data_IF_197506178217
#
_entry.id   IF_197506178217
#
_cell.length_a   1.000
_cell.length_b   1.000
_cell.length_c   1.000
_cell.angle_alpha   90.00
_cell.angle_beta   90.00
_cell.angle_gamma   90.00
#
_symmetry.space_group_name_H-M   'P 1'
#
loop_
_entity.id
_entity.type
_entity.pdbx_description
1 polymer ?
#
# COMPACT_ATOMS: atom_id res chain seq x y z
N UNK A 1 27.92 58.71 62.97
CA UNK A 1 28.65 57.64 61.71
C UNK A 1 28.01 56.25 62.27
N UNK A 2 26.78 56.42 61.17
CA UNK A 2 26.52 54.86 61.15
C UNK A 2 25.11 55.21 59.75
N UNK A 3 25.78 54.89 58.63
CA UNK A 3 24.95 54.87 57.38
C UNK A 3 23.68 54.30 57.26
N UNK A 4 22.26 54.86 57.42
CA UNK A 4 20.91 53.88 56.06
C UNK A 4 21.10 54.23 55.31
N UNK A 5 21.40 52.53 54.43
CA UNK A 5 21.02 52.94 53.03
C UNK A 5 20.03 51.85 52.58
N UNK A 6 18.96 52.79 52.31
CA UNK A 6 17.70 52.31 51.42
C UNK A 6 18.40 51.87 50.13
N UNK A 7 18.21 50.80 50.47
CA UNK A 7 18.13 49.74 48.61
C UNK A 7 16.27 49.70 48.22
N UNK A 8 16.51 50.42 46.95
CA UNK A 8 15.51 50.84 45.78
C UNK A 8 15.62 49.41 45.23
N UNK A 9 14.67 48.25 45.55
CA UNK A 9 15.00 47.15 44.41
C UNK A 9 13.80 47.28 43.56
N UNK A 10 14.08 47.79 42.15
CA UNK A 10 13.71 48.11 41.05
C UNK A 10 13.08 46.24 40.56
N UNK A 11 12.25 46.06 40.80
CA UNK A 11 11.04 44.71 39.59
C UNK A 11 11.51 45.18 38.85
N UNK A 12 12.39 44.84 37.93
CA UNK A 12 12.42 44.79 36.12
C UNK A 12 10.75 43.82 35.91
N UNK A 13 9.65 43.88 35.29
CA UNK A 13 8.94 43.38 35.08
C UNK A 13 9.32 42.50 33.68
N UNK A 14 10.33 41.48 32.82
CA UNK A 14 10.48 41.85 32.11
C UNK A 14 8.99 40.95 31.44
N UNK A 15 8.12 41.48 30.41
CA UNK A 15 7.24 40.78 29.86
C UNK A 15 7.80 39.23 29.46
N UNK A 16 7.07 38.08 30.33
CA UNK A 16 6.58 36.77 29.85
C UNK A 16 6.29 36.90 28.41
N UNK A 17 6.92 37.16 27.14
CA UNK A 17 6.14 37.05 25.75
C UNK A 17 5.80 35.29 25.97
N UNK A 18 5.15 35.19 26.20
CA UNK A 18 4.14 33.86 25.86
C UNK A 18 4.04 33.77 24.15
N UNK A 19 4.90 32.74 23.74
CA UNK A 19 4.53 32.44 22.20
C UNK A 19 3.07 32.33 21.79
N UNK A 20 2.52 33.39 21.26
CA UNK A 20 1.51 32.92 20.80
C UNK A 20 1.16 31.52 20.45
N UNK A 21 0.32 30.73 20.64
CA UNK A 21 -0.09 29.22 19.65
C UNK A 21 -0.63 29.84 18.26
N UNK A 22 0.47 29.41 17.59
CA UNK A 22 -0.27 30.20 15.93
C UNK A 22 -1.41 29.83 15.24
N UNK A 23 -2.33 31.15 15.28
CA UNK A 23 -3.57 30.94 14.81
C UNK A 23 -3.91 30.09 13.87
N UNK A 24 -5.49 29.25 14.00
CA UNK A 24 -5.84 28.60 13.00
C UNK A 24 -5.96 29.68 11.44
N UNK A 25 -6.55 30.89 11.89
CA UNK A 25 -6.56 32.04 10.82
C UNK A 25 -5.16 32.30 10.08
N UNK A 26 -4.02 32.27 10.59
CA UNK A 26 -3.01 32.68 10.25
C UNK A 26 -2.41 31.23 9.30
N UNK A 27 -2.79 30.29 9.58
CA UNK A 27 -2.31 29.11 8.89
C UNK A 27 -3.48 29.15 7.37
N UNK A 28 -4.64 29.56 7.24
CA UNK A 28 -5.75 29.49 6.57
C UNK A 28 -5.03 30.59 5.19
N UNK A 29 -4.93 31.80 5.65
CA UNK A 29 -4.39 32.90 5.13
C UNK A 29 -3.20 32.35 4.16
N UNK A 30 -2.40 31.55 4.54
CA UNK A 30 -1.22 30.91 3.87
C UNK A 30 -1.59 29.86 3.20
N UNK A 31 -2.58 29.38 3.16
CA UNK A 31 -2.80 27.91 2.29
C UNK A 31 -3.22 28.53 0.99
N UNK A 32 -4.08 29.55 0.79
CA UNK A 32 -4.31 29.87 -0.73
C UNK A 32 -2.81 30.39 -1.33
N UNK A 33 -1.89 30.91 -0.91
CA UNK A 33 -1.45 31.21 -1.59
C UNK A 33 -0.05 29.89 -1.62
N UNK A 34 -0.28 28.52 -0.66
CA UNK A 34 0.77 27.06 -1.08
C UNK A 34 -0.12 26.74 -2.26
N UNK A 35 -1.09 26.67 -2.08
CA UNK A 35 -1.89 26.12 -3.00
C UNK A 35 -1.76 26.43 -4.70
N UNK A 36 -1.37 28.12 -4.85
CA UNK A 36 -0.89 28.11 -5.89
C UNK A 36 0.38 28.20 -6.32
N UNK A 37 1.52 28.12 -5.06
CA UNK A 37 2.72 27.96 -5.27
C UNK A 37 3.90 26.57 -5.56
N UNK A 38 2.71 26.26 -4.73
CA UNK A 38 3.61 24.77 -4.15
C UNK A 38 2.82 23.24 -4.51
N UNK A 39 1.72 23.25 -4.98
CA UNK A 39 0.85 22.41 -5.76
C UNK A 39 1.01 22.08 -7.45
N UNK A 40 1.48 21.33 -7.56
CA UNK A 40 1.09 21.03 -9.25
C UNK A 40 0.78 19.68 -9.56
N UNK A 41 0.44 19.29 -10.54
CA UNK A 41 -0.30 18.19 -11.76
C UNK A 41 -1.39 17.92 -11.20
N UNK A 42 -2.06 16.24 -11.94
CA UNK A 42 -3.15 16.14 -11.85
C UNK A 42 -3.77 16.46 -10.74
N UNK A 43 -3.24 16.01 -9.48
CA UNK A 43 -4.14 16.54 -8.61
C UNK A 43 -4.37 17.69 -7.54
N UNK A 44 -3.78 18.41 -8.56
CA UNK A 44 -4.07 20.02 -8.30
C UNK A 44 -5.49 20.25 -7.83
N UNK A 45 -6.40 20.50 -9.08
CA UNK A 45 -7.80 20.72 -8.78
C UNK A 45 -8.55 20.40 -7.65
N UNK A 46 -8.40 19.00 -7.28
CA UNK A 46 -9.21 18.32 -6.49
C UNK A 46 -8.41 18.92 -4.85
N UNK A 47 -7.60 18.70 -4.85
CA UNK A 47 -6.90 19.70 -3.29
C UNK A 47 -7.93 20.97 -3.48
N UNK A 48 -7.51 21.68 -4.59
CA UNK A 48 -8.09 23.32 -4.15
C UNK A 48 -9.64 22.95 -4.72
N UNK A 49 -10.51 22.15 -5.14
CA UNK A 49 -11.55 22.12 -4.22
C UNK A 49 -11.93 21.92 -3.04
N UNK A 50 -11.15 21.00 -2.68
CA UNK A 50 -11.44 20.82 -0.67
C UNK A 50 -11.08 21.52 0.42
N UNK A 51 -10.26 22.71 -0.23
CA UNK A 51 -10.03 23.56 0.19
C UNK A 51 -11.31 25.10 0.26
N UNK A 52 -11.70 25.22 -1.17
CA UNK A 52 -12.20 25.97 -1.35
C UNK A 52 -13.78 25.82 -0.52
N UNK A 53 -14.18 24.36 -0.42
CA UNK A 53 -15.57 24.31 -0.39
C UNK A 53 -15.59 24.51 1.40
N UNK A 54 -14.25 24.32 2.36
CA UNK A 54 -13.88 24.76 3.52
C UNK A 54 -13.31 26.09 4.27
N UNK A 55 -13.71 26.91 3.18
CA UNK A 55 -12.74 28.34 3.32
C UNK A 55 -11.76 28.62 3.74
N UNK A 56 -10.80 27.55 3.00
CA UNK A 56 -9.31 27.33 3.37
C UNK A 56 -9.12 26.69 4.72
N UNK A 57 -10.02 26.61 5.76
CA UNK A 57 -9.56 25.88 7.02
C UNK A 57 -8.41 24.93 6.81
N UNK A 58 -7.40 24.60 8.01
CA UNK A 58 -6.95 23.37 7.89
C UNK A 58 -7.22 22.12 8.15
N UNK A 59 -7.02 21.08 7.50
CA UNK A 59 -7.75 19.69 7.72
C UNK A 59 -7.12 19.51 8.92
N UNK A 60 -5.47 19.34 8.92
CA UNK A 60 -4.60 18.07 9.27
C UNK A 60 -3.85 19.15 10.43
N UNK A 61 -3.64 20.05 10.44
CA UNK A 61 -2.99 21.08 10.91
C UNK A 61 -3.54 22.20 11.95
N UNK A 62 -3.59 22.44 13.15
CA UNK A 62 -3.80 22.72 14.43
C UNK A 62 -4.81 22.40 15.03
N UNK A 63 -5.48 23.28 16.64
CA UNK A 63 -5.78 22.63 17.49
C UNK A 63 -6.90 21.61 17.18
N UNK A 64 -7.27 20.65 18.03
CA UNK A 64 -8.19 19.64 17.69
C UNK A 64 -7.57 18.53 16.60
N UNK A 65 -6.82 18.97 15.84
CA UNK A 65 -6.73 18.18 14.58
C UNK A 65 -5.57 17.10 14.50
N UNK A 66 -5.04 17.01 15.75
CA UNK A 66 -3.64 15.54 15.94
C UNK A 66 -4.19 14.20 15.44
N UNK A 67 -5.65 13.95 15.93
CA UNK A 67 -6.37 13.02 15.76
C UNK A 67 -6.38 12.64 13.99
N UNK A 68 -6.71 13.24 13.44
CA UNK A 68 -7.30 13.35 12.00
C UNK A 68 -5.68 13.00 11.38
N UNK A 69 -4.39 14.11 11.44
CA UNK A 69 -3.24 13.64 10.78
C UNK A 69 -2.44 12.34 11.64
N UNK A 70 -2.72 11.52 12.62
CA UNK A 70 -2.69 10.19 13.68
C UNK A 70 -2.88 9.37 12.33
N UNK A 71 -4.42 9.78 11.84
CA UNK A 71 -4.89 8.45 11.08
C UNK A 71 -4.34 8.47 9.59
N UNK A 72 -4.72 9.64 9.67
CA UNK A 72 -3.71 10.14 7.80
C UNK A 72 -2.51 9.44 7.56
N UNK A 73 -1.67 9.74 8.67
CA UNK A 73 -0.35 9.42 8.66
C UNK A 73 -0.33 7.83 8.74
N UNK A 74 -1.38 6.91 9.79
CA UNK A 74 -1.34 5.47 10.07
C UNK A 74 -1.58 4.99 7.93
N UNK A 75 -2.65 5.63 7.42
CA UNK A 75 -2.93 5.12 6.52
C UNK A 75 -2.69 4.99 5.40
N UNK A 76 -1.60 6.13 5.35
CA UNK A 76 -0.42 6.25 4.30
C UNK A 76 0.28 5.31 4.37
N UNK A 77 0.58 4.78 5.55
CA UNK A 77 1.80 3.42 5.12
C UNK A 77 0.93 2.46 5.78
N UNK A 78 -0.73 1.68 5.96
CA UNK A 78 -1.19 0.47 5.75
C UNK A 78 -0.97 -0.17 4.01
N UNK A 79 -0.22 -1.24 4.38
CA UNK A 79 -0.56 -2.44 3.40
C UNK A 79 -1.65 -2.47 3.03
N UNK A 80 -2.89 -2.30 3.56
CA UNK A 80 -4.19 -2.08 2.76
C UNK A 80 -4.36 -1.25 2.02
N UNK A 81 -4.08 0.02 2.05
CA UNK A 81 -4.13 1.11 1.27
C UNK A 81 -2.90 1.47 0.42
N UNK A 82 -1.70 1.07 1.17
CA UNK A 82 -0.23 1.50 0.04
C UNK A 82 0.95 -0.22 -0.06
N UNK A 83 0.18 -1.20 -0.90
CA UNK A 83 0.39 -2.23 -0.80
C UNK A 83 2.19 -2.15 -1.33
N UNK A 84 2.73 -1.01 -2.15
CA UNK A 84 3.60 -1.20 -2.11
C UNK A 84 4.59 0.30 -1.93
N UNK A 85 4.63 0.53 -0.48
CA UNK A 85 4.95 1.38 0.20
C UNK A 85 5.24 2.38 -0.58
N UNK A 86 4.24 3.06 -1.27
CA UNK A 86 4.78 4.43 -2.13
C UNK A 86 5.39 5.54 -0.81
N UNK A 87 5.90 6.33 -1.51
CA UNK A 87 6.19 7.38 -0.49
C UNK A 87 5.21 8.28 0.50
N UNK A 88 4.13 8.89 -0.73
CA UNK A 88 3.23 9.54 -0.41
C UNK A 88 3.63 11.26 0.15
N UNK A 89 4.87 11.48 0.00
CA UNK A 89 5.75 12.56 0.65
C UNK A 89 5.75 12.77 2.02
N UNK A 90 5.66 11.29 2.40
CA UNK A 90 5.80 11.29 3.97
C UNK A 90 7.08 11.70 4.44
N UNK A 91 8.66 11.17 3.69
CA UNK A 91 9.65 11.86 4.22
C UNK A 91 9.79 13.54 3.96
N UNK A 92 9.46 14.16 3.34
CA UNK A 92 9.01 15.36 3.29
C UNK A 92 8.55 16.36 4.06
N UNK A 93 7.45 15.31 4.59
CA UNK A 93 6.57 16.10 5.86
C UNK A 93 7.31 15.97 7.02
N UNK A 94 7.49 14.71 7.01
CA UNK A 94 8.84 14.55 8.72
C UNK A 94 9.48 15.59 8.53
N UNK A 95 10.42 15.64 7.54
CA UNK A 95 11.28 16.62 7.70
C UNK A 95 10.95 17.95 7.78
N UNK A 96 9.89 18.46 7.31
CA UNK A 96 8.82 19.15 7.44
C UNK A 96 8.58 19.58 9.38
N UNK A 97 7.78 18.94 9.89
CA UNK A 97 7.60 18.86 11.50
C UNK A 97 9.22 18.56 11.98
N UNK A 98 10.26 18.14 11.74
CA UNK A 98 11.54 17.58 12.75
C UNK A 98 11.87 19.51 12.45
N UNK A 99 12.51 20.21 11.38
CA UNK A 99 12.10 21.66 11.52
C UNK A 99 11.60 22.65 12.06
N UNK A 100 10.42 22.61 12.38
CA UNK A 100 9.53 23.00 12.92
C UNK A 100 9.43 22.63 14.90
N UNK A 101 10.24 21.13 15.50
CA UNK A 101 10.23 20.80 16.16
C UNK A 101 11.69 21.55 16.66
N UNK A 102 12.62 21.05 15.97
CA UNK A 102 13.82 22.53 16.11
C UNK A 102 14.10 23.67 16.37
N UNK A 103 13.06 24.33 16.04
CA UNK A 103 13.70 25.84 15.98
C UNK A 103 13.89 26.17 14.92
N UNK A 104 14.46 25.62 13.86
CA UNK A 104 15.21 25.93 12.62
C UNK A 104 14.24 27.10 11.76
N UNK A 105 12.73 26.79 11.70
CA UNK A 105 12.25 27.60 11.34
C UNK A 105 11.58 29.06 12.33
N UNK A 106 11.99 30.13 11.79
CA UNK A 106 11.74 31.22 12.14
C UNK A 106 10.02 31.68 12.55
N UNK A 107 9.94 32.27 13.94
CA UNK A 107 8.47 32.15 13.97
C UNK A 107 7.41 32.72 13.02
N UNK A 108 7.94 33.90 12.45
CA UNK A 108 6.91 34.85 11.46
C UNK A 108 7.00 33.41 10.16
N UNK A 109 7.73 32.58 9.63
CA UNK A 109 7.36 31.46 8.42
C UNK A 109 6.52 30.20 9.22
N UNK A 110 6.76 30.24 10.41
CA UNK A 110 5.94 29.08 10.48
C UNK A 110 4.58 28.37 10.26
N UNK A 111 3.63 29.49 10.05
CA UNK A 111 2.16 29.93 9.66
C UNK A 111 2.73 29.52 8.21
N UNK A 112 3.19 29.52 7.29
CA UNK A 112 3.51 29.37 6.33
C UNK A 112 3.81 27.57 5.72
N UNK A 113 4.62 27.80 6.89
CA UNK A 113 5.47 26.08 6.37
C UNK A 113 4.09 24.92 6.86
N UNK A 114 3.20 25.28 8.36
CA UNK A 114 2.24 24.83 8.57
C UNK A 114 1.12 24.57 7.72
N UNK A 115 0.93 25.75 6.92
CA UNK A 115 0.01 25.30 5.64
C UNK A 115 0.27 24.62 4.27
N UNK A 116 1.82 24.38 4.11
CA UNK A 116 2.15 23.78 3.25
C UNK A 116 1.79 22.25 3.64
N UNK A 117 2.44 21.80 4.59
CA UNK A 117 2.33 20.44 5.36
C UNK A 117 0.97 20.19 5.10
N UNK A 118 -0.19 20.69 5.63
CA UNK A 118 -1.24 20.45 5.59
C UNK A 118 -1.95 20.32 3.89
N UNK A 119 -1.37 20.93 2.94
CA UNK A 119 -1.74 21.28 1.91
C UNK A 119 -1.20 19.38 1.41
N UNK A 120 0.54 19.58 1.54
CA UNK A 120 1.19 18.02 1.73
C UNK A 120 0.30 16.87 1.61
N UNK A 121 -0.24 16.90 2.89
CA UNK A 121 -0.99 15.87 3.44
C UNK A 121 -2.56 15.59 2.72
N UNK A 122 -2.90 16.87 2.08
CA UNK A 122 -4.20 16.53 1.71
C UNK A 122 -3.98 16.11 0.08
N UNK A 123 -2.51 16.61 -0.72
CA UNK A 123 -2.83 15.88 -2.20
C UNK A 123 -1.75 14.33 -1.31
N UNK A 124 -1.15 14.12 -0.52
CA UNK A 124 -0.83 12.75 0.12
C UNK A 124 -2.14 12.09 -0.10
N UNK A 125 -3.02 12.61 0.36
CA UNK A 125 -4.64 11.74 0.52
C UNK A 125 -5.02 11.73 -0.64
N UNK A 126 -5.13 12.49 -1.68
CA UNK A 126 -5.79 12.16 -2.79
C UNK A 126 -4.79 11.49 -3.79
N UNK A 127 -3.35 11.40 -3.49
CA UNK A 127 -2.65 10.98 -4.20
C UNK A 127 -2.97 9.13 -3.68
N UNK A 128 -3.24 8.53 -2.61
CA UNK A 128 -4.01 7.34 -2.01
C UNK A 128 -5.00 6.86 -2.53
N UNK A 129 -6.02 7.75 -2.57
CA UNK A 129 -7.14 7.29 -3.12
C UNK A 129 -6.91 7.19 -4.76
N UNK A 130 -6.51 8.19 -5.39
CA UNK A 130 -6.19 7.69 -6.79
C UNK A 130 -5.41 6.57 -6.66
N UNK A 131 -4.69 5.89 -6.02
CA UNK A 131 -3.91 4.40 -6.50
C UNK A 131 -4.83 3.55 -5.60
N UNK A 132 -5.78 3.73 -4.68
CA UNK A 132 -6.96 2.90 -4.24
C UNK A 132 -7.75 2.33 -5.63
N UNK A 133 -8.24 3.48 -6.12
CA UNK A 133 -9.44 3.72 -6.93
C UNK A 133 -8.90 3.07 -8.54
N UNK A 134 -8.12 4.06 -8.83
CA UNK A 134 -7.68 3.99 -9.91
C UNK A 134 -6.23 2.94 -10.68
N UNK A 135 -5.45 2.46 -9.49
CA UNK A 135 -3.84 2.49 -9.90
C UNK A 135 -3.00 3.32 -10.31
N UNK A 136 -1.68 2.72 -10.79
CA UNK A 136 -0.79 3.04 -10.83
C UNK A 136 -0.32 2.32 -12.51
N UNK A 137 -1.31 1.93 -12.91
CA UNK A 137 -0.93 1.50 -14.39
C UNK A 137 -0.48 2.67 -15.40
N UNK A 138 0.30 2.38 -16.06
CA UNK A 138 0.40 3.46 -17.32
C UNK A 138 -0.24 2.63 -18.68
N UNK A 139 -1.53 3.65 -18.45
CA UNK A 139 -2.21 2.74 -19.53
C UNK A 139 -2.04 3.07 -20.84
N UNK A 140 -1.17 4.80 -20.89
CA UNK A 140 -1.06 4.76 -22.57
C UNK A 140 0.13 3.71 -22.66
N UNK A 141 1.24 3.36 -21.92
CA UNK A 141 2.78 2.56 -22.17
C UNK A 141 1.61 0.89 -22.54
N UNK A 142 0.47 0.52 -21.88
CA UNK A 142 0.13 -0.43 -22.19
C UNK A 142 -0.38 -0.61 -23.82
N UNK A 143 -1.32 0.51 -23.79
CA UNK A 143 -2.08 0.44 -25.14
C UNK A 143 -0.82 0.72 -26.20
N UNK A 144 0.26 1.28 -26.33
CA UNK A 144 1.89 1.02 -26.67
C UNK A 144 1.82 0.44 -27.04
N UNK A 145 2.18 -0.69 -26.23
CA UNK A 145 2.71 -2.35 -25.84
C UNK A 145 1.84 -3.22 -27.28
N UNK A 146 0.08 -2.55 -26.48
CA UNK A 146 -0.59 -3.73 -27.31
C UNK A 146 -0.64 -3.69 -28.87
N UNK A 147 -0.51 -1.81 -29.46
CA UNK A 147 -0.29 -1.81 -30.90
C UNK A 147 0.96 -2.71 -31.46
N UNK A 148 1.94 -2.50 -30.90
CA UNK A 148 2.83 -2.93 -31.23
C UNK A 148 3.16 -4.51 -31.05
N UNK A 149 1.92 -5.19 -30.41
CA UNK A 149 2.02 -6.45 -30.40
C UNK A 149 1.24 -6.89 -31.88
N UNK A 150 0.10 -6.05 -31.71
CA UNK A 150 -1.12 -6.29 -32.91
C UNK A 150 0.13 -6.23 -34.64
N UNK A 151 0.94 -5.80 -34.34
CA UNK A 151 1.98 -5.15 -35.72
C UNK A 151 2.67 -6.49 -35.79
N UNK A 152 3.66 -6.79 -34.77
CA UNK A 152 4.86 -7.90 -35.17
C UNK A 152 4.15 -9.63 -35.22
N UNK A 153 2.91 -9.63 -33.90
CA UNK A 153 2.51 -10.87 -34.11
C UNK A 153 1.18 -10.95 -34.36
N UNK A 154 0.38 -10.16 -35.05
CA UNK A 154 -0.82 -10.22 -35.11
C UNK A 154 -1.89 -10.34 -33.90
N UNK A 155 -1.62 -10.41 -33.10
CA UNK A 155 -2.82 -10.35 -31.69
C UNK A 155 -3.40 -9.37 -31.34
N UNK A 156 -4.15 -9.43 -31.85
CA UNK A 156 -5.26 -8.45 -32.27
C UNK A 156 -6.48 -8.37 -30.80
N UNK A 157 -6.08 -7.59 -29.51
CA UNK A 157 -6.77 -7.73 -28.26
C UNK A 157 -7.64 -6.45 -27.80
N UNK A 158 -8.94 -6.27 -27.59
CA UNK A 158 -9.63 -5.53 -27.50
C UNK A 158 -10.01 -5.71 -25.89
N UNK A 159 -9.38 -4.59 -25.30
CA UNK A 159 -9.95 -4.98 -23.66
C UNK A 159 -10.59 -3.81 -23.28
N UNK A 160 -11.83 -4.14 -22.88
CA UNK A 160 -12.88 -3.51 -22.43
C UNK A 160 -12.40 -3.33 -21.06
N UNK A 161 -12.15 -2.03 -20.77
CA UNK A 161 -11.60 -1.51 -19.15
C UNK A 161 -12.56 -0.35 -18.89
N UNK A 162 -12.78 -0.94 -17.96
CA UNK A 162 -13.37 0.18 -16.95
C UNK A 162 -12.85 0.86 -16.00
N UNK A 163 -12.47 1.90 -16.96
CA UNK A 163 -11.81 3.04 -15.66
C UNK A 163 -12.50 3.97 -14.73
N UNK A 164 -11.96 3.53 -13.48
CA UNK A 164 -12.85 4.15 -12.66
C UNK A 164 -12.72 5.88 -12.87
N UNK A 165 -13.51 6.18 -12.74
CA UNK A 165 -13.54 7.50 -12.20
C UNK A 165 -12.94 8.24 -10.87
N UNK A 166 -12.65 9.07 -10.51
CA UNK A 166 -11.88 9.88 -9.53
C UNK A 166 -13.30 9.90 -8.47
N UNK A 167 -13.37 9.10 -6.88
CA UNK A 167 -14.36 9.43 -6.24
C UNK A 167 -15.19 11.00 -5.64
N UNK A 168 -16.10 11.09 -5.51
CA UNK A 168 -17.08 12.37 -5.00
C UNK A 168 -16.17 13.22 -4.69
N UNK A 169 -15.42 14.06 -4.89
CA UNK A 169 -14.81 15.24 -3.62
C UNK A 169 -15.19 15.82 -2.09
N UNK A 170 -16.47 15.96 -2.41
CA UNK A 170 -17.07 16.17 -1.31
C UNK A 170 -17.43 15.07 -0.06
N UNK A 171 -17.75 13.89 -0.36
CA UNK A 171 -17.49 12.60 0.32
C UNK A 171 -15.62 12.82 1.37
N UNK A 172 -14.91 12.64 -0.22
CA UNK A 172 -13.58 12.42 0.01
C UNK A 172 -13.28 13.68 1.06
N UNK A 173 -13.57 15.04 1.17
CA UNK A 173 -13.32 16.05 1.57
C UNK A 173 -13.78 16.10 3.14
N UNK A 174 -15.23 15.55 3.31
CA UNK A 174 -16.34 15.51 4.49
C UNK A 174 -15.26 14.00 5.69
N UNK A 175 -14.99 13.27 4.71
CA UNK A 175 -13.90 12.05 5.80
C UNK A 175 -13.04 12.90 5.96
N UNK A 176 -12.03 12.95 5.36
CA UNK A 176 -11.06 14.16 5.72
C UNK A 176 -11.43 15.02 7.10
N UNK A 177 -12.70 15.80 6.86
CA UNK A 177 -12.98 16.92 7.74
C UNK A 177 -13.00 16.10 9.72
N UNK A 178 -13.86 14.91 9.48
CA UNK A 178 -14.38 14.17 10.21
C UNK A 178 -13.68 13.00 11.17
N UNK A 179 -12.58 12.79 10.42
CA UNK A 179 -11.47 11.71 10.72
C UNK A 179 -11.51 10.77 10.32
N UNK A 180 -12.18 10.04 9.36
CA UNK A 180 -12.88 8.98 9.01
C UNK A 180 -12.38 8.64 7.43
N UNK A 181 -10.95 8.81 7.92
CA UNK A 181 -10.12 8.58 6.14
C UNK A 181 -9.63 6.95 6.07
N UNK A 182 -9.89 6.30 7.49
CA UNK A 182 -9.37 4.90 6.96
C UNK A 182 -10.68 4.10 6.70
N UNK A 183 -12.07 4.13 7.33
CA UNK A 183 -13.48 3.97 6.68
C UNK A 183 -13.73 3.98 5.27
N UNK A 184 -13.81 5.49 4.86
CA UNK A 184 -13.68 6.00 3.40
C UNK A 184 -12.57 5.23 2.74
N UNK A 185 -11.57 4.97 2.68
CA UNK A 185 -10.36 4.16 1.90
C UNK A 185 -10.77 3.03 1.96
N UNK A 186 -10.57 2.55 3.19
CA UNK A 186 -11.73 1.14 3.14
C UNK A 186 -12.77 0.79 2.35
N UNK A 187 -13.99 1.89 1.88
CA UNK A 187 -14.95 1.40 1.33
C UNK A 187 -14.54 1.63 -0.37
N UNK A 188 -13.76 2.41 -0.56
CA UNK A 188 -13.03 2.56 -1.99
C UNK A 188 -12.71 0.97 -2.55
N UNK A 189 -12.32 -0.02 -1.96
CA UNK A 189 -11.63 -0.63 -2.20
C UNK A 189 -12.51 -1.86 -3.52
N UNK A 190 -12.12 -2.15 -4.33
CA UNK A 190 -12.50 -2.89 -5.08
C UNK A 190 -12.45 -4.61 -4.69
N UNK A 191 -13.72 -5.48 -5.28
CA UNK A 191 -13.39 -6.63 -4.78
C UNK A 191 -12.94 -7.07 -3.35
N UNK A 192 -13.62 -6.32 -2.65
CA UNK A 192 -12.99 -6.27 -0.99
C UNK A 192 -12.42 -7.84 -0.34
N UNK A 193 -13.06 -8.65 -0.53
CA UNK A 193 -13.00 -10.56 -0.49
C UNK A 193 -11.92 -10.73 -0.31
N UNK A 194 -11.35 -10.14 -2.05
CA UNK A 194 -10.32 -10.48 -2.64
C UNK A 194 -8.86 -9.85 -2.39
N UNK A 195 -9.58 -8.90 -2.14
CA UNK A 195 -8.49 -7.89 -2.07
C UNK A 195 -8.04 -8.32 -0.97
N UNK A 196 -8.97 -8.20 0.15
CA UNK A 196 -7.99 -8.39 1.63
C UNK A 196 -7.36 -9.56 1.89
N UNK A 197 -7.92 -10.61 1.08
CA UNK A 197 -7.25 -12.45 0.98
C UNK A 197 -5.85 -11.80 0.56
N UNK A 198 -5.49 -11.43 -0.87
CA UNK A 198 -4.15 -10.60 -1.46
C UNK A 198 -2.96 -10.03 -0.35
N UNK A 199 -3.79 -8.80 0.75
CA UNK A 199 -3.00 -8.35 1.12
C UNK A 199 -2.84 -9.27 2.50
N UNK A 200 -3.58 -9.83 2.82
CA UNK A 200 -3.19 -11.09 3.74
C UNK A 200 -1.83 -11.89 3.43
N UNK A 201 -1.86 -12.04 2.43
CA UNK A 201 -0.94 -13.38 1.49
C UNK A 201 0.32 -12.39 1.33
N UNK A 202 0.30 -11.20 0.84
CA UNK A 202 1.34 -10.16 0.42
C UNK A 202 2.06 -10.01 1.98
N UNK A 203 1.23 -9.73 3.11
CA UNK A 203 2.10 -9.46 4.35
C UNK A 203 2.81 -10.84 4.50
N UNK A 204 2.42 -12.01 4.71
CA UNK A 204 2.77 -13.55 4.71
C UNK A 204 4.42 -13.49 4.21
N UNK A 205 4.43 -13.01 2.38
CA UNK A 205 5.32 -13.55 1.61
C UNK A 205 6.53 -11.82 2.08
N UNK A 206 6.25 -10.86 2.20
CA UNK A 206 7.10 -9.96 2.75
C UNK A 206 7.72 -10.15 3.91
N UNK A 207 7.45 -10.51 4.83
CA UNK A 207 7.83 -11.50 6.12
C UNK A 207 8.66 -12.33 6.03
N UNK A 208 8.64 -13.33 4.51
CA UNK A 208 10.22 -14.24 4.23
C UNK A 208 11.24 -13.74 4.16
N UNK A 209 12.34 -13.32 4.62
CA UNK A 209 13.25 -13.03 4.86
C UNK A 209 14.51 -14.22 4.46
N UNK A 210 14.32 -15.16 4.73
CA UNK A 210 15.72 -16.03 4.53
C UNK A 210 14.73 -17.68 3.94
N UNK A 211 14.34 -18.18 2.81
CA UNK A 211 14.33 -18.96 2.00
C UNK A 211 15.23 -19.76 1.65
N UNK A 212 15.46 -20.81 2.21
CA UNK A 212 16.76 -21.86 1.87
C UNK A 212 16.85 -22.24 0.35
N UNK A 213 17.70 -22.53 -0.89
CA UNK A 213 18.37 -22.53 -2.15
C UNK A 213 18.14 -24.30 -1.90
N UNK A 214 17.33 -24.67 -2.66
CA UNK A 214 17.70 -25.97 -2.85
C UNK A 214 18.87 -26.83 -3.63
N UNK A 215 20.30 -27.10 -3.15
CA UNK A 215 20.96 -27.55 -3.73
C UNK A 215 20.56 -28.48 -5.42
N UNK A 216 20.70 -27.79 -6.72
CA UNK A 216 20.36 -28.47 -7.75
C UNK A 216 21.01 -30.18 -7.84
N UNK A 217 20.62 -31.02 -8.02
CA UNK A 217 21.32 -32.10 -8.37
C UNK A 217 20.31 -33.23 -9.56
N UNK A 218 21.09 -33.85 -10.16
CA UNK A 218 20.51 -34.53 -11.55
C UNK A 218 19.94 -35.55 -10.50
N UNK A 219 20.09 -36.27 -8.96
CA UNK A 219 19.23 -37.34 -8.07
C UNK A 219 17.43 -36.89 -8.24
N UNK A 220 16.47 -37.75 -8.57
CA UNK A 220 15.21 -36.94 -8.53
C UNK A 220 15.17 -37.82 -6.82
N UNK A 221 14.49 -37.29 -6.32
CA UNK A 221 13.67 -37.61 -4.96
C UNK A 221 12.04 -37.95 -4.62
N UNK A 222 11.92 -39.16 -4.44
CA UNK A 222 11.12 -39.75 -4.31
C UNK A 222 10.71 -40.48 -3.23
N UNK A 223 9.39 -40.62 -2.56
CA UNK A 223 9.08 -41.38 -1.65
C UNK A 223 9.76 -42.34 -1.10
N UNK A 224 10.59 -42.78 -0.08
CA UNK A 224 11.31 -43.75 0.53
C UNK A 224 12.75 -43.11 0.69
N UNK A 225 13.27 -42.33 -0.36
CA UNK A 225 14.64 -42.06 0.04
C UNK A 225 14.63 -40.75 1.11
N UNK A 226 16.34 -41.10 1.34
CA UNK A 226 16.70 -39.89 2.75
C UNK A 226 18.15 -38.88 1.78
N UNK A 227 17.92 -38.02 2.02
CA UNK A 227 18.82 -36.91 1.38
C UNK A 227 18.50 -35.38 2.35
N UNK A 228 20.00 -34.91 2.22
CA UNK A 228 20.24 -33.80 3.21
C UNK A 228 19.32 -32.53 2.39
N UNK A 229 18.85 -32.43 0.90
CA UNK A 229 18.08 -31.64 0.34
C UNK A 229 16.60 -31.58 1.17
N UNK A 230 15.42 -32.96 1.36
CA UNK A 230 14.53 -33.13 1.98
C UNK A 230 14.29 -32.61 3.09
N UNK A 231 15.15 -32.20 3.80
CA UNK A 231 14.93 -30.88 4.83
C UNK A 231 14.73 -29.66 4.33
N UNK A 232 15.65 -29.19 3.33
CA UNK A 232 15.67 -27.94 2.72
C UNK A 232 14.00 -27.93 2.25
N UNK A 233 13.60 -28.77 1.15
CA UNK A 233 12.33 -28.65 0.80
C UNK A 233 11.37 -28.51 1.89
N UNK A 234 11.15 -29.80 2.70
CA UNK A 234 10.31 -29.41 3.80
C UNK A 234 10.06 -27.92 4.42
N UNK A 235 10.91 -27.20 4.56
CA UNK A 235 11.00 -25.90 5.06
C UNK A 235 10.54 -24.91 4.16
N UNK A 236 10.65 -25.74 2.94
CA UNK A 236 10.83 -24.25 1.67
C UNK A 236 8.78 -24.72 1.90
N UNK A 237 8.34 -26.03 1.84
CA UNK A 237 6.97 -26.00 1.46
C UNK A 237 6.16 -25.99 2.83
N UNK A 238 7.13 -25.98 3.98
CA UNK A 238 6.47 -24.78 5.13
C UNK A 238 5.92 -23.44 4.85
N UNK A 239 6.67 -22.75 4.43
CA UNK A 239 6.87 -21.23 4.18
C UNK A 239 5.61 -21.25 3.10
N UNK A 240 5.66 -21.71 2.17
CA UNK A 240 4.55 -21.72 0.85
C UNK A 240 3.12 -22.33 1.91
N UNK A 241 3.35 -22.90 2.65
CA UNK A 241 1.83 -24.14 3.29
C UNK A 241 1.33 -24.94 2.70
N UNK A 242 2.05 -25.97 2.15
CA UNK A 242 2.14 -26.62 1.41
C UNK A 242 2.35 -28.09 2.62
N UNK A 243 3.11 -28.03 2.88
CA UNK A 243 3.60 -29.25 3.97
C UNK A 243 3.47 -28.20 5.50
N UNK A 244 2.41 -28.85 6.34
CA UNK A 244 2.48 -29.08 7.93
C UNK A 244 3.31 -28.11 8.37
N UNK A 245 3.20 -27.08 9.03
CA UNK A 245 4.06 -26.51 10.02
C UNK A 245 4.95 -27.26 11.50
N UNK A 246 4.10 -27.96 12.01
CA UNK A 246 4.62 -28.57 12.95
C UNK A 246 4.86 -29.90 12.38
N UNK A 247 4.64 -30.49 11.29
CA UNK A 247 5.33 -31.37 10.93
C UNK A 247 7.11 -31.83 11.11
N UNK A 248 7.75 -33.04 11.04
CA UNK A 248 8.90 -32.76 11.11
C UNK A 248 9.69 -32.75 9.94
N UNK A 249 10.85 -32.39 10.39
CA UNK A 249 11.97 -32.04 9.30
C UNK A 249 13.26 -32.69 9.43
N UNK A 250 12.94 -34.23 9.00
CA UNK A 250 14.03 -34.88 8.60
C UNK A 250 14.17 -34.99 7.22
N UNK A 251 15.25 -35.59 7.49
CA UNK A 251 15.88 -36.33 5.59
C UNK A 251 15.45 -37.08 4.94
N UNK A 252 13.68 -37.70 5.68
CA UNK A 252 13.42 -38.73 5.17
C UNK A 252 12.28 -38.38 3.92
N UNK A 253 12.13 -38.36 3.01
CA UNK A 253 11.11 -37.92 1.83
C UNK A 253 9.52 -39.06 2.35
N UNK A 254 9.05 -38.71 2.83
CA UNK A 254 8.06 -39.44 3.33
C UNK A 254 6.30 -39.28 2.58
N UNK A 255 5.43 -39.98 3.09
CA UNK A 255 4.44 -40.12 2.55
C UNK A 255 3.86 -38.63 2.93
N UNK A 256 3.96 -37.75 3.37
CA UNK A 256 3.56 -36.41 3.83
C UNK A 256 4.12 -35.71 2.61
N UNK A 257 5.58 -35.55 2.46
CA UNK A 257 5.92 -34.80 1.76
C UNK A 257 5.36 -34.69 0.28
N UNK A 258 5.73 -36.09 0.26
CA UNK A 258 5.00 -36.81 -1.13
C UNK A 258 3.64 -35.93 -1.84
N UNK A 259 2.74 -35.99 -0.39
CA UNK A 259 1.62 -34.93 -0.46
C UNK A 259 1.49 -33.47 -1.05
N UNK A 260 2.85 -33.21 0.02
CA UNK A 260 3.11 -31.72 -0.53
C UNK A 260 3.66 -31.34 -1.41
N UNK A 261 4.42 -31.84 -2.04
CA UNK A 261 4.91 -31.93 -3.45
C UNK A 261 3.89 -31.81 -4.55
N UNK A 262 2.61 -32.40 -4.35
CA UNK A 262 2.02 -32.81 -5.24
C UNK A 262 0.79 -31.72 -5.44
N UNK A 263 0.75 -31.08 -4.02
CA UNK A 263 -0.21 -29.83 -4.06
C UNK A 263 0.80 -28.90 -4.74
N UNK A 264 1.99 -29.05 -4.67
CA UNK A 264 3.02 -27.99 -5.18
C UNK A 264 3.29 -27.89 -6.77
N UNK A 265 3.15 -29.32 -7.27
CA UNK A 265 3.12 -29.03 -8.41
C UNK A 265 1.60 -28.75 -8.80
N UNK A 266 0.37 -29.30 -8.62
CA UNK A 266 -0.46 -28.67 -9.36
C UNK A 266 -0.90 -27.01 -9.27
N UNK A 267 -0.27 -26.62 -8.15
CA UNK A 267 -0.31 -24.97 -8.00
C UNK A 267 0.58 -24.20 -8.88
N UNK A 268 1.52 -24.98 -9.39
CA UNK A 268 2.71 -24.11 -10.06
C UNK A 268 2.02 -24.91 -11.38
N UNK A 269 1.52 -25.95 -12.00
CA UNK A 269 1.08 -26.22 -13.32
C UNK A 269 2.18 -26.98 -13.53
N UNK A 270 3.09 -28.13 -12.68
CA UNK A 270 4.41 -28.80 -13.46
C UNK A 270 3.62 -30.04 -13.43
N UNK A 271 4.33 -31.20 -14.04
CA UNK A 271 4.03 -32.47 -13.92
C UNK A 271 3.89 -32.81 -12.14
N UNK A 272 2.53 -33.47 -12.36
CA UNK A 272 1.91 -34.08 -10.84
C UNK A 272 2.55 -35.28 -10.73
N UNK A 273 3.81 -35.66 -10.22
CA UNK A 273 4.27 -37.00 -9.96
C UNK A 273 4.57 -37.41 -8.70
N UNK A 274 4.46 -36.07 -7.66
CA UNK A 274 4.70 -36.35 -6.24
C UNK A 274 6.43 -36.28 -5.87
N UNK A 275 7.27 -35.99 -7.34
CA UNK A 275 8.62 -36.26 -6.99
C UNK A 275 9.58 -34.93 -7.13
N UNK A 276 10.84 -34.77 -6.50
CA UNK A 276 11.59 -33.63 -6.67
C UNK A 276 12.59 -34.25 -8.04
N UNK A 277 12.14 -33.17 -9.27
CA UNK A 277 13.18 -33.43 -10.18
C UNK A 277 14.17 -32.19 -10.29
N UNK A 278 14.80 -31.69 -11.49
CA UNK A 278 15.15 -30.51 -11.21
C UNK A 278 14.24 -29.11 -11.98
N UNK A 279 13.62 -29.68 -12.27
CA UNK A 279 12.67 -29.13 -12.83
C UNK A 279 11.26 -28.18 -11.34
N UNK A 280 11.29 -29.24 -10.80
CA UNK A 280 10.29 -28.53 -9.59
C UNK A 280 11.25 -28.32 -8.90
N UNK A 281 12.57 -28.51 -8.86
CA UNK A 281 14.14 -27.59 -7.81
C UNK A 281 13.68 -26.34 -8.51
N UNK A 282 13.71 -25.96 -9.61
CA UNK A 282 14.04 -24.83 -10.11
C UNK A 282 12.92 -24.11 -10.12
N UNK A 283 11.54 -24.73 -9.98
CA UNK A 283 10.20 -23.77 -9.63
C UNK A 283 10.57 -23.32 -7.67
N UNK A 284 10.27 -23.91 -7.05
CA UNK A 284 10.66 -23.94 -5.74
C UNK A 284 11.58 -22.89 -5.65
N UNK A 285 12.77 -22.65 -6.17
CA UNK A 285 14.11 -22.18 -5.87
C UNK A 285 13.52 -20.42 -6.66
N UNK A 286 12.52 -20.50 -7.39
CA UNK A 286 12.43 -19.24 -7.53
C UNK A 286 12.57 -17.75 -6.62
N UNK A 287 12.89 -16.40 -6.40
CA UNK A 287 13.28 -15.72 -5.71
C UNK A 287 11.49 -15.26 -5.08
N UNK A 288 11.56 -14.84 -4.22
CA UNK A 288 10.18 -14.85 -3.06
C UNK A 288 9.50 -12.86 -4.12
N UNK A 289 10.39 -12.73 -4.02
CA UNK A 289 10.64 -11.45 -5.04
C UNK A 289 9.16 -11.53 -6.51
N UNK A 290 9.39 -12.30 -7.03
CA UNK A 290 8.44 -13.06 -7.94
C UNK A 290 6.81 -13.56 -7.31
N UNK A 291 7.05 -13.90 -6.45
CA UNK A 291 5.65 -14.22 -5.80
C UNK A 291 4.78 -12.87 -5.25
N UNK A 292 5.57 -11.82 -4.64
CA UNK A 292 5.02 -10.53 -4.46
C UNK A 292 4.98 -10.02 -5.78
N UNK A 293 5.61 -10.02 -6.31
CA UNK A 293 5.46 -9.28 -7.86
C UNK A 293 3.86 -9.52 -7.90
N UNK A 294 3.70 -10.54 -8.46
CA UNK A 294 2.46 -11.31 -8.66
C UNK A 294 1.34 -11.11 -7.79
N UNK A 295 1.48 -11.22 -6.25
CA UNK A 295 0.55 -11.15 -5.43
C UNK A 295 -0.05 -9.44 -5.75
N UNK A 296 0.97 -8.73 -6.01
CA UNK A 296 0.95 -6.86 -5.87
C UNK A 296 0.11 -6.51 -7.68
N UNK A 297 0.77 -7.47 -8.70
CA UNK A 297 -0.28 -7.36 -9.47
C UNK A 297 -1.48 -7.78 -9.76
N UNK A 298 -1.94 -8.69 -8.93
CA UNK A 298 -3.13 -9.37 -9.01
C UNK A 298 -4.03 -8.19 -8.32
N UNK A 299 -3.43 -7.14 -6.97
CA UNK A 299 -4.00 -6.22 -6.24
C UNK A 299 -4.38 -5.17 -7.12
N UNK A 300 -3.56 -4.93 -8.37
CA UNK A 300 -3.62 -3.91 -8.98
C UNK A 300 -5.01 -4.47 -10.17
N UNK A 301 -5.14 -5.59 -10.42
CA UNK A 301 -5.88 -6.59 -11.49
C UNK A 301 -7.59 -6.44 -10.66
N UNK A 302 -7.38 -6.08 -9.07
CA UNK A 302 -8.73 -5.92 -8.52
C UNK A 302 -9.19 -4.91 -9.04
N UNK A 303 -8.05 -3.62 -9.27
CA UNK A 303 -8.95 -2.71 -9.72
C UNK A 303 -9.69 -2.33 -11.26
N UNK A 304 -9.49 -3.45 -12.09
CA UNK A 304 -10.16 -3.18 -13.51
C UNK A 304 -11.67 -4.17 -13.53
N UNK A 305 -11.48 -4.88 -12.17
CA UNK A 305 -12.95 -5.39 -12.65
C UNK A 305 -14.74 -4.56 -12.02
N UNK A 306 -15.51 -4.95 -12.66
CA UNK A 306 -16.32 -3.85 -11.95
C UNK A 306 -16.67 -4.17 -10.29
N UNK A 307 -17.72 -3.20 -9.87
CA UNK A 307 -17.50 -3.50 -8.23
C UNK A 307 -17.82 -4.84 -7.74
N UNK A 308 -19.30 -5.13 -8.46
CA UNK A 308 -19.78 -6.51 -8.38
C UNK A 308 -19.90 -6.58 -9.71
N UNK A 309 -19.92 -8.04 -9.78
CA UNK A 309 -20.67 -9.04 -11.18
C UNK A 309 -22.32 -9.63 -11.05
N UNK A 310 -22.95 -9.77 -12.18
CA UNK A 310 -24.23 -9.68 -12.50
C UNK A 310 -24.54 -10.86 -11.41
N UNK A 311 -25.80 -11.14 -11.22
CA UNK A 311 -25.95 -12.41 -10.61
C UNK A 311 -25.72 -13.61 -10.89
N UNK A 312 -25.45 -13.64 -12.12
CA UNK A 312 -25.11 -15.43 -13.25
C UNK A 312 -23.94 -14.26 -14.19
N UNK A 313 -23.27 -14.98 -14.02
CA UNK A 313 -21.76 -14.86 -14.79
C UNK A 313 -20.62 -15.70 -14.82
N UNK A 314 -19.69 -16.12 -16.05
CA UNK A 314 -18.28 -17.13 -16.19
C UNK A 314 -17.56 -16.02 -15.86
N UNK A 315 -16.72 -16.70 -14.85
CA UNK A 315 -15.42 -16.44 -14.64
C UNK A 315 -14.23 -17.86 -15.70
N UNK A 316 -13.48 -16.80 -16.79
CA UNK A 316 -12.78 -17.72 -17.13
C UNK A 316 -11.08 -17.16 -16.83
N UNK A 317 -10.46 -17.83 -16.32
CA UNK A 317 -9.14 -17.73 -15.60
C UNK A 317 -8.13 -18.20 -16.71
N UNK A 318 -7.82 -17.62 -17.79
CA UNK A 318 -6.61 -17.90 -18.78
C UNK A 318 -5.26 -18.59 -18.37
N UNK A 319 -4.78 -18.15 -17.60
CA UNK A 319 -3.67 -18.31 -16.97
C UNK A 319 -3.53 -19.97 -15.93
N UNK A 320 -4.98 -20.31 -15.72
CA UNK A 320 -5.15 -20.73 -14.81
C UNK A 320 -5.93 -22.63 -15.40
N UNK A 321 -6.03 -22.00 -16.89
CA UNK A 321 -6.84 -23.06 -17.43
C UNK A 321 -8.03 -23.93 -16.75
N UNK A 322 -8.61 -22.66 -16.40
CA UNK A 322 -10.54 -23.09 -15.45
C UNK A 322 -11.59 -22.21 -15.93
N UNK A 323 -11.98 -22.52 -16.06
CA UNK A 323 -13.67 -22.07 -16.05
C UNK A 323 -14.73 -22.04 -15.34
N UNK A 324 -15.07 -21.13 -14.35
CA UNK A 324 -16.28 -21.35 -13.48
C UNK A 324 -17.58 -20.73 -13.59
N UNK A 325 -18.59 -21.05 -13.51
CA UNK A 325 -19.64 -20.75 -13.17
C UNK A 325 -20.70 -20.07 -12.09
N UNK A 326 -20.75 -18.89 -11.54
CA UNK A 326 -21.67 -18.59 -10.65
C UNK A 326 -22.97 -18.43 -11.08
N UNK A 327 -23.84 -18.49 -9.98
CA UNK A 327 -24.94 -17.69 -10.25
C UNK A 327 -25.52 -17.43 -8.52
N UNK A 328 -26.30 -16.28 -8.44
CA UNK A 328 -26.43 -15.45 -7.04
C UNK A 328 -25.46 -15.82 -6.34
N UNK A 329 -23.78 -15.54 -6.51
CA UNK A 329 -23.13 -14.76 -5.83
C UNK A 329 -22.68 -16.52 -5.12
N UNK A 330 -22.89 -17.41 -5.41
CA UNK A 330 -22.33 -19.13 -5.54
C UNK A 330 -21.73 -19.88 -6.76
N UNK A 331 -20.71 -19.95 -6.64
CA UNK A 331 -20.27 -21.14 -7.88
C UNK A 331 -20.55 -22.57 -7.89
N UNK A 332 -21.03 -22.76 -9.08
CA UNK A 332 -22.19 -24.29 -9.30
C UNK A 332 -21.36 -25.09 -9.41
#
# INVERSE_FOLDING_TARGET
>A
MYYLKTFILLFLLSPILYAEAISQNSISAQIQNTLQRHLKGQNRPIVEQMYRSINYHPIWIGNGNSRKLRQLMSDLKDPLFNYKNKSFDQESIKQLFFQLDTGEIPEYKRASVYARIDVMLSNSYVRLVRFIVQGDVDWNLVQKKLRALAKSDDIKSHWEMSFKPFPNISTLTSAALHGNTHAYLTSLIPMQSHYFKLIKILKKYQNMHHVPQIPYSNKVLKLGNSDSRVKIIKKRLQLSGDYPKNAPINSKFDARLKNAVITYQRRYLLKVDGMVDKTTTYYMNQPISKNIQAIMTNLDKTKLYPKHFENEYVEVNIPDFTLRYYKNGRRI
#
